data_IF_190305934476
#
_entry.id   IF_190305934476
#
_cell.length_a   1.000
_cell.length_b   1.000
_cell.length_c   1.000
_cell.angle_alpha   90.00
_cell.angle_beta   90.00
_cell.angle_gamma   90.00
#
_symmetry.space_group_name_H-M   'P 1'
#
loop_
_entity.id
_entity.type
_entity.pdbx_description
1 polymer ?
#
# COMPACT_ATOMS: atom_id res chain seq x y z
N UNK A 1 -9.13 8.46 -5.35
CA UNK A 1 -8.84 8.18 -3.95
C UNK A 1 -7.52 8.47 -3.30
N UNK A 2 -7.82 9.05 -2.10
CA UNK A 2 -6.40 9.15 -1.27
C UNK A 2 -5.96 8.37 -0.22
N UNK A 3 -4.48 8.66 -0.71
CA UNK A 3 -3.64 7.56 0.37
C UNK A 3 -2.34 8.25 1.37
N UNK A 4 -1.95 7.63 2.16
CA UNK A 4 -0.95 7.99 2.69
C UNK A 4 -0.18 6.57 2.96
N UNK A 5 0.83 6.29 2.58
CA UNK A 5 1.75 4.94 3.11
C UNK A 5 1.95 4.54 3.82
N UNK A 6 1.53 3.31 4.48
CA UNK A 6 1.40 2.63 5.94
C UNK A 6 2.87 2.22 6.13
N UNK A 7 3.75 2.16 5.35
CA UNK A 7 5.09 1.42 5.51
C UNK A 7 6.01 2.73 5.80
N UNK A 8 6.56 2.86 7.29
CA UNK A 8 6.81 3.50 8.11
C UNK A 8 8.12 4.44 7.64
N UNK A 9 8.76 4.17 6.67
CA UNK A 9 10.14 4.30 5.67
C UNK A 9 9.55 5.03 4.90
N UNK A 10 8.56 4.99 4.00
CA UNK A 10 7.94 6.15 3.40
C UNK A 10 7.14 6.96 3.67
N UNK A 11 7.44 8.45 2.97
CA UNK A 11 6.78 10.00 3.14
C UNK A 11 5.86 9.81 2.31
N UNK A 12 5.78 8.91 1.26
CA UNK A 12 4.70 8.88 0.24
C UNK A 12 3.22 9.63 0.77
N UNK A 13 2.68 10.37 0.21
CA UNK A 13 1.10 10.97 0.73
C UNK A 13 0.47 11.55 -0.63
N UNK A 14 -0.73 11.46 -1.27
CA UNK A 14 -0.74 11.60 -2.67
C UNK A 14 -3.07 11.19 -2.68
N UNK A 15 -3.43 12.75 -3.19
CA UNK A 15 -5.11 12.86 -3.04
C UNK A 15 -5.54 12.82 -4.68
N UNK A 16 -6.32 12.06 -4.92
CA UNK A 16 -7.50 11.70 -5.97
C UNK A 16 -6.30 11.11 -6.92
N UNK A 17 -5.71 10.68 -6.43
CA UNK A 17 -5.17 9.52 -7.52
C UNK A 17 -6.36 8.01 -7.61
N UNK A 18 -6.24 7.45 -8.61
CA UNK A 18 -6.31 5.75 -8.80
C UNK A 18 -5.87 4.83 -7.57
N UNK A 19 -6.47 3.72 -7.39
CA UNK A 19 -5.82 2.49 -6.75
C UNK A 19 -4.67 2.12 -7.38
N UNK A 20 -4.59 1.90 -9.06
CA UNK A 20 -3.80 1.21 -9.43
C UNK A 20 -2.92 2.08 -9.49
N UNK A 21 -2.17 3.27 -9.71
CA UNK A 21 -1.47 4.33 -9.29
C UNK A 21 -0.50 4.10 -8.15
N UNK A 22 -1.69 3.50 -6.86
CA UNK A 22 -0.99 3.33 -5.53
C UNK A 22 -0.31 2.01 -5.08
N UNK A 23 -0.90 0.99 -6.29
CA UNK A 23 -0.28 -0.09 -6.37
C UNK A 23 0.79 -0.29 -7.32
N UNK A 24 1.18 0.96 -8.25
CA UNK A 24 2.28 0.92 -8.83
C UNK A 24 3.60 1.44 -7.72
N UNK A 25 3.25 2.35 -6.93
CA UNK A 25 3.79 2.72 -5.78
C UNK A 25 4.65 1.42 -4.74
N UNK A 26 3.48 0.38 -4.41
CA UNK A 26 3.57 -0.53 -3.29
C UNK A 26 4.81 -1.49 -4.03
N UNK A 27 4.69 -2.19 -5.55
CA UNK A 27 5.10 -2.80 -6.80
C UNK A 27 6.64 -2.21 -6.84
N UNK A 28 6.62 -0.89 -6.73
CA UNK A 28 8.27 -0.48 -7.08
C UNK A 28 9.10 -0.16 -5.87
N UNK A 29 8.48 0.45 -4.99
CA UNK A 29 9.25 1.37 -3.45
C UNK A 29 9.29 -0.21 -2.44
N UNK A 30 8.27 -1.17 -2.36
CA UNK A 30 8.08 -1.50 -0.70
C UNK A 30 7.63 -3.34 -1.49
N UNK A 31 8.55 -3.70 -2.71
CA UNK A 31 8.14 -5.20 -3.23
C UNK A 31 8.22 -6.17 -1.95
N UNK A 32 9.68 -5.70 -1.25
CA UNK A 32 10.67 -6.24 -0.47
C UNK A 32 9.52 -6.72 0.79
N UNK A 33 8.94 -5.43 1.40
CA UNK A 33 8.12 -5.34 2.25
C UNK A 33 6.67 -6.31 2.24
N UNK A 34 6.06 -6.04 1.25
CA UNK A 34 5.31 -6.92 0.67
C UNK A 34 5.50 -8.07 0.53
N UNK A 35 6.90 -8.71 0.44
CA UNK A 35 7.03 -10.14 0.49
C UNK A 35 7.21 -10.38 1.81
N UNK A 36 7.92 -9.73 2.09
CA UNK A 36 7.71 -10.22 3.71
C UNK A 36 6.88 -10.41 4.41
N UNK A 37 5.72 -9.46 4.42
CA UNK A 37 4.82 -9.51 4.89
C UNK A 37 3.62 -11.53 4.42
N UNK A 38 3.74 -11.05 3.17
CA UNK A 38 3.43 -12.34 2.29
C UNK A 38 3.87 -13.87 2.99
N UNK A 39 5.11 -13.69 3.15
CA UNK A 39 5.86 -15.12 4.14
C UNK A 39 5.35 -15.22 5.09
N UNK A 40 5.77 -14.20 6.09
CA UNK A 40 5.29 -14.21 7.60
C UNK A 40 4.15 -14.37 7.90
N UNK A 41 2.67 -13.72 7.32
CA UNK A 41 1.24 -14.18 7.42
C UNK A 41 0.60 -15.48 6.69
N UNK A 42 2.10 -16.32 5.60
CA UNK A 42 1.57 -17.17 4.62
C UNK A 42 0.30 -16.82 4.06
N UNK A 43 0.23 -15.62 3.30
CA UNK A 43 -0.75 -15.02 2.33
C UNK A 43 -0.15 -15.02 0.89
N UNK A 44 -1.19 -14.77 -0.45
CA UNK A 44 -0.36 -14.23 -1.27
C UNK A 44 0.28 -13.11 -1.50
N UNK A 45 1.34 -12.62 -2.16
CA UNK A 45 1.43 -11.47 -2.61
C UNK A 45 0.10 -10.70 -2.89
N UNK A 46 -0.38 -10.92 -3.72
CA UNK A 46 -1.91 -9.98 -3.94
C UNK A 46 -2.94 -10.04 -2.44
N UNK A 47 -2.84 -10.78 -1.35
CA UNK A 47 -3.84 -10.29 -0.05
C UNK A 47 -2.65 -9.30 0.36
N UNK A 48 -1.95 -9.58 0.34
CA UNK A 48 -0.56 -8.89 0.94
C UNK A 48 -1.22 -6.72 0.99
N UNK A 49 -0.86 -7.00 -0.66
CA UNK A 49 -0.83 -5.83 -1.13
C UNK A 49 -2.27 -4.94 -0.95
N UNK A 50 -3.25 -5.72 -1.54
CA UNK A 50 -4.83 -5.56 -0.93
C UNK A 50 -4.69 -4.85 0.55
N UNK A 51 -4.24 -5.79 1.55
CA UNK A 51 -3.81 -5.05 3.13
C UNK A 51 -3.50 -4.01 3.34
N UNK A 52 -2.25 -3.60 2.11
CA UNK A 52 -1.13 -2.37 2.20
C UNK A 52 -2.04 -1.96 1.99
N UNK A 53 -3.12 -1.42 0.60
CA UNK A 53 -3.49 -0.65 -0.06
C UNK A 53 -4.63 -0.40 0.90
N UNK A 54 -5.21 -1.30 1.62
CA UNK A 54 -6.46 -0.70 2.19
C UNK A 54 -6.01 -0.41 3.51
N UNK A 55 -5.08 -0.34 4.37
CA UNK A 55 -4.48 0.63 5.19
C UNK A 55 -3.76 1.65 5.13
N UNK A 56 -3.36 2.14 3.62
CA UNK A 56 -3.32 2.81 3.11
C UNK A 56 -3.96 4.41 2.68
N UNK A 57 -5.53 3.67 2.64
CA UNK A 57 -6.46 4.48 2.16
C UNK A 57 -6.88 5.52 3.16
N UNK A 58 -6.70 7.03 3.14
CA UNK A 58 -7.54 7.45 4.00
C UNK A 58 -8.60 8.46 3.80
N UNK A 59 -9.91 8.22 4.50
CA UNK A 59 -10.86 9.29 4.01
C UNK A 59 -10.96 10.71 4.31
N UNK A 60 -10.71 11.44 3.28
CA UNK A 60 -10.78 12.93 4.13
C UNK A 60 -12.52 13.46 4.51
N UNK A 61 -12.84 13.68 5.78
CA UNK A 61 -14.22 14.01 6.26
C UNK A 61 -13.97 15.84 5.42
N UNK A 62 -14.41 16.13 4.46
CA UNK A 62 -15.15 17.51 4.12
C UNK A 62 -15.77 18.56 5.21
#
# INVERSE_FOLDING_TARGET
MNFNCVFSSCDYKCNDIEEEDFLVHLKEKHRSEILDISKKENIPTSMAQMIATSNSKVFINT
#
